data_IF_240622154537
#
_entry.id   IF_240622154537
#
_cell.length_a   1.000
_cell.length_b   1.000
_cell.length_c   1.000
_cell.angle_alpha   90.00
_cell.angle_beta   90.00
_cell.angle_gamma   90.00
#
_symmetry.space_group_name_H-M   'P 1'
#
loop_
_entity.id
_entity.type
_entity.pdbx_description
1 polymer ?
#
# COMPACT_ATOMS: atom_id res chain seq x y z
N UNK A 1 -13.31 2.43 -10.54
CA UNK A 1 -14.37 3.29 -9.57
C UNK A 1 -14.37 4.66 -10.40
N UNK A 2 -16.16 5.05 -10.07
CA UNK A 2 -16.22 6.23 -10.75
C UNK A 2 -15.65 7.64 -9.89
N UNK A 3 -14.77 8.38 -10.83
CA UNK A 3 -14.47 10.09 -9.92
C UNK A 3 -15.14 10.62 -10.17
N UNK A 4 -15.27 10.78 -8.62
CA UNK A 4 -16.37 11.99 -8.62
C UNK A 4 -17.13 11.50 -7.01
N UNK A 5 -17.61 10.63 -6.65
CA UNK A 5 -18.22 10.44 -5.56
C UNK A 5 -17.45 10.21 -4.36
N UNK A 6 -16.34 11.17 -4.04
CA UNK A 6 -15.56 11.70 -2.80
C UNK A 6 -16.23 12.55 -2.30
N UNK A 7 -17.23 12.16 -1.86
CA UNK A 7 -18.70 13.12 -0.79
C UNK A 7 -17.90 13.92 -0.02
N UNK A 8 -18.04 15.18 0.21
CA UNK A 8 -17.54 15.94 0.62
C UNK A 8 -18.44 16.37 2.07
N UNK A 9 -19.24 15.62 2.58
CA UNK A 9 -20.13 15.53 3.67
C UNK A 9 -20.01 13.91 4.62
N UNK A 10 -19.43 13.16 3.97
CA UNK A 10 -19.30 11.97 4.96
C UNK A 10 -18.51 12.43 6.53
N UNK A 11 -18.91 11.83 7.31
CA UNK A 11 -18.30 12.07 8.65
C UNK A 11 -17.02 11.12 8.40
N UNK A 12 -16.01 12.40 8.98
CA UNK A 12 -14.51 11.68 9.12
C UNK A 12 -13.92 10.40 9.64
N UNK A 13 -14.33 9.01 9.12
CA UNK A 13 -14.10 8.01 9.97
C UNK A 13 -12.19 8.26 9.85
N UNK A 14 -11.38 8.14 10.92
CA UNK A 14 -10.39 7.98 11.05
C UNK A 14 -9.84 6.45 10.51
N UNK A 15 -10.29 5.67 10.19
CA UNK A 15 -9.99 4.44 9.96
C UNK A 15 -10.57 4.32 8.36
N UNK A 16 -10.77 5.30 7.55
CA UNK A 16 -11.09 5.20 6.18
C UNK A 16 -10.10 6.34 5.56
N UNK A 17 -9.82 5.98 4.72
CA UNK A 17 -8.73 6.90 3.66
C UNK A 17 -10.08 7.79 2.98
N UNK A 18 -9.74 9.14 2.32
CA UNK A 18 -10.61 9.81 1.70
C UNK A 18 -11.33 8.71 0.27
N UNK A 19 -10.74 7.98 -0.39
CA UNK A 19 -11.47 7.26 -1.24
C UNK A 19 -12.48 6.12 -0.82
N UNK A 20 -12.52 6.02 0.83
CA UNK A 20 -13.84 4.56 1.00
C UNK A 20 -12.62 3.79 1.47
N UNK A 21 -11.69 3.28 1.31
CA UNK A 21 -10.98 2.27 1.41
C UNK A 21 -10.64 2.75 3.25
N UNK A 22 -10.48 1.36 3.32
CA UNK A 22 -9.28 1.61 4.96
C UNK A 22 -8.20 1.52 4.90
N UNK A 23 -7.82 2.24 5.69
CA UNK A 23 -6.67 3.68 5.91
C UNK A 23 -5.15 1.86 6.02
N UNK A 24 -5.51 1.28 5.29
CA UNK A 24 -4.27 0.43 5.39
C UNK A 24 -3.25 0.69 6.12
N UNK A 25 -2.70 0.03 7.36
CA UNK A 25 -1.13 -0.09 7.77
C UNK A 25 0.06 -0.22 6.78
N UNK A 26 1.40 -0.45 7.36
CA UNK A 26 2.40 -1.02 6.61
C UNK A 26 1.96 -2.25 5.24
N UNK A 27 2.34 -1.91 4.20
CA UNK A 27 1.48 -3.28 3.15
C UNK A 27 2.63 -4.52 3.78
N UNK A 28 2.30 -5.62 3.71
CA UNK A 28 2.84 -6.97 3.74
C UNK A 28 4.10 -6.94 2.80
N UNK A 29 5.23 -7.84 3.29
CA UNK A 29 5.90 -8.29 1.81
C UNK A 29 4.94 -8.96 0.68
N UNK A 30 4.21 -10.29 1.51
CA UNK A 30 2.65 -10.52 0.42
C UNK A 30 2.11 -9.80 -0.08
N UNK A 31 1.66 -8.52 0.17
CA UNK A 31 0.75 -7.79 -0.61
C UNK A 31 1.88 -6.87 -1.95
N UNK A 32 2.72 -6.53 -0.96
CA UNK A 32 3.82 -6.09 -2.38
C UNK A 32 4.18 -6.65 -3.27
N UNK A 33 4.83 -7.86 -3.37
CA UNK A 33 5.10 -9.18 -3.98
C UNK A 33 3.32 -9.08 -5.29
N UNK A 34 2.51 -9.17 -4.41
CA UNK A 34 1.40 -9.05 -5.25
C UNK A 34 1.33 -7.92 -6.13
N UNK A 35 1.60 -6.72 -5.99
CA UNK A 35 1.26 -5.33 -6.32
C UNK A 35 2.30 -5.40 -7.74
N UNK A 36 3.63 -5.38 -7.00
CA UNK A 36 4.98 -5.72 -8.54
C UNK A 36 4.56 -6.80 -9.67
N UNK A 37 4.01 -7.76 -9.11
CA UNK A 37 2.92 -8.33 -10.54
C UNK A 37 2.24 -7.71 -11.15
N UNK A 38 1.54 -7.23 -10.49
CA UNK A 38 0.09 -6.05 -11.15
C UNK A 38 0.81 -4.89 -11.37
N UNK A 39 1.53 -4.14 -11.25
CA UNK A 39 1.84 -2.91 -11.87
C UNK A 39 2.60 -2.98 -12.86
N UNK A 40 2.12 -2.42 -14.17
CA UNK A 40 2.44 -1.95 -15.37
C UNK A 40 3.51 -1.17 -15.85
N UNK A 41 3.14 -0.06 -14.76
CA UNK A 41 4.02 1.39 -14.53
C UNK A 41 5.55 1.25 -13.89
N UNK A 42 6.99 1.20 -15.07
CA UNK A 42 8.42 1.05 -14.77
C UNK A 42 8.74 1.68 -13.14
N UNK A 43 8.10 2.91 -12.97
CA UNK A 43 8.13 3.65 -11.68
C UNK A 43 7.48 3.18 -10.50
N UNK A 44 6.24 2.65 -10.82
CA UNK A 44 5.62 2.12 -9.77
C UNK A 44 6.30 0.46 -9.05
N UNK A 45 6.96 0.12 -10.22
CA UNK A 45 7.79 -1.20 -9.89
C UNK A 45 8.68 -0.92 -9.16
N UNK A 46 9.63 0.09 -9.15
CA UNK A 46 10.80 0.32 -8.93
C UNK A 46 10.03 0.73 -7.44
N UNK A 47 9.44 1.37 -6.86
CA UNK A 47 9.31 2.39 -5.76
C UNK A 47 8.27 0.64 -5.06
N UNK A 48 8.12 -0.10 -5.52
CA UNK A 48 7.44 -1.44 -4.88
C UNK A 48 8.47 -2.68 -4.77
N UNK A 49 9.81 -2.48 -5.37
CA UNK A 49 10.84 -3.32 -5.31
C UNK A 49 12.02 -2.47 -4.13
N UNK A 50 11.94 -1.51 -4.14
CA UNK A 50 12.56 -0.55 -3.28
C UNK A 50 12.12 -0.64 -1.66
N UNK A 51 11.10 -0.69 -1.70
CA UNK A 51 10.17 -0.58 0.02
C UNK A 51 10.12 -3.15 0.02
N UNK A 52 10.65 -3.37 -0.81
CA UNK A 52 10.55 -4.64 -0.50
C UNK A 52 12.16 -5.04 0.01
N UNK A 53 13.00 -4.40 -1.04
CA UNK A 53 14.76 -4.14 0.11
C UNK A 53 14.85 -3.70 0.86
N UNK A 54 13.90 -2.56 1.31
CA UNK A 54 13.85 -2.22 3.26
C UNK A 54 13.79 -2.71 3.98
N UNK A 55 12.54 -3.85 3.80
CA UNK A 55 11.83 -5.04 4.68
C UNK A 55 12.76 -6.23 4.70
N UNK A 56 13.36 -6.52 3.89
CA UNK A 56 14.24 -7.16 3.60
C UNK A 56 15.45 -7.54 4.70
N UNK A 57 15.80 -6.69 5.00
CA UNK A 57 16.98 -6.70 6.24
C UNK A 57 16.19 -6.66 7.56
N UNK A 58 14.98 -6.06 7.67
CA UNK A 58 14.37 -5.96 9.07
C UNK A 58 14.19 -7.22 9.16
N UNK A 59 13.46 -8.45 8.48
CA UNK A 59 13.22 -9.74 8.34
C UNK A 59 14.59 -10.33 9.09
N UNK A 60 15.89 -10.03 9.36
CA UNK A 60 17.14 -10.51 9.59
C UNK A 60 17.20 -10.45 11.15
N UNK A 61 16.61 -9.57 11.58
CA UNK A 61 16.93 -9.03 12.96
C UNK A 61 15.73 -9.25 13.66
N UNK A 62 14.35 -10.07 13.44
CA UNK A 62 13.22 -10.57 13.73
C UNK A 62 13.51 -12.03 14.35
N UNK A 63 14.66 -13.16 13.83
CA UNK A 63 14.90 -13.98 14.24
C UNK A 63 15.52 -14.24 15.18
N UNK A 64 15.64 -14.03 16.39
CA UNK A 64 16.57 -14.12 17.52
C UNK A 64 15.75 -13.62 18.68
#
# INVERSE_FOLDING_TARGET
MAVGQNQRNRKNDPMVSKTGKAKLGPLTVTQLSKLLESSTKPKEKAKIQRALNKRLPALATAAA
#
